data_IF_101985594416
#
_entry.id   IF_101985594416
#
_cell.length_a   1.000
_cell.length_b   1.000
_cell.length_c   1.000
_cell.angle_alpha   90.00
_cell.angle_beta   90.00
_cell.angle_gamma   90.00
#
_symmetry.space_group_name_H-M   'P 1'
#
loop_
_entity.id
_entity.type
_entity.pdbx_description
1 polymer ?
#
# COMPACT_ATOMS: atom_id res chain seq x y z
N UNK A 1 -0.34 11.62 0.46
CA UNK A 1 0.10 11.32 -0.65
C UNK A 1 -0.43 9.75 -0.28
N UNK A 2 -0.52 9.26 -1.49
CA UNK A 2 -0.87 7.23 -0.85
C UNK A 2 0.09 6.25 -1.94
N UNK A 3 1.03 5.84 -1.17
CA UNK A 3 2.06 4.65 -1.56
C UNK A 3 1.39 2.97 -1.47
N UNK A 4 1.44 2.28 -2.70
CA UNK A 4 1.14 1.55 -2.53
C UNK A 4 1.93 0.22 -2.85
N UNK A 5 1.75 -0.90 -1.69
CA UNK A 5 2.79 -1.92 -1.89
C UNK A 5 1.81 -3.28 -2.83
N UNK A 6 2.63 -3.90 -3.51
CA UNK A 6 1.91 -5.05 -4.30
C UNK A 6 1.00 -5.89 -3.60
N UNK A 7 0.80 -6.27 -2.64
CA UNK A 7 0.01 -7.01 -1.89
C UNK A 7 -1.30 -6.63 -1.72
N UNK A 8 -1.67 -6.01 -1.56
CA UNK A 8 -2.97 -4.38 -1.61
C UNK A 8 -3.38 -4.82 -3.00
N UNK A 9 -2.73 -4.25 -4.12
CA UNK A 9 -2.75 -3.73 -5.29
C UNK A 9 -3.27 -4.94 -5.70
N UNK A 10 -2.58 -6.21 -5.93
CA UNK A 10 -3.37 -7.93 -5.95
C UNK A 10 -4.65 -7.81 -5.66
N UNK A 11 -5.08 -7.52 -4.46
CA UNK A 11 -6.34 -8.04 -4.06
C UNK A 11 -7.60 -7.48 -4.27
N UNK A 12 -6.98 -6.17 -4.72
CA UNK A 12 -8.09 -4.96 -4.96
C UNK A 12 -8.44 -4.78 -6.70
N UNK A 13 -7.36 -5.19 -7.02
CA UNK A 13 -7.70 -5.42 -8.81
C UNK A 13 -8.08 -6.88 -9.20
N UNK A 14 -7.90 -7.55 -8.65
CA UNK A 14 -8.05 -8.91 -8.95
C UNK A 14 -9.54 -9.24 -8.40
N UNK A 15 -10.32 -8.95 -7.26
CA UNK A 15 -11.61 -8.66 -7.13
C UNK A 15 -12.42 -7.41 -7.45
N UNK A 16 -12.28 -6.84 -8.39
CA UNK A 16 -12.69 -5.48 -8.87
C UNK A 16 -13.02 -4.96 -8.43
N UNK A 17 -12.34 -4.75 -6.95
CA UNK A 17 -12.41 -3.57 -6.48
C UNK A 17 -11.85 -2.34 -6.01
N UNK A 18 -11.61 -1.55 -7.60
CA UNK A 18 -10.89 -0.45 -7.74
C UNK A 18 -11.69 0.46 -7.52
N UNK A 19 -12.64 0.52 -7.27
CA UNK A 19 -13.62 1.93 -7.31
C UNK A 19 -13.68 2.06 -5.15
N UNK A 20 -13.83 0.80 -4.80
CA UNK A 20 -13.88 1.01 -3.41
C UNK A 20 -12.70 1.27 -3.04
N UNK A 21 -10.89 1.00 -3.63
CA UNK A 21 -9.89 1.61 -3.33
C UNK A 21 -10.17 3.19 -3.52
N UNK A 22 -10.11 3.02 -4.49
CA UNK A 22 -9.86 4.89 -4.72
C UNK A 22 -10.89 5.35 -3.74
N UNK A 23 -12.15 5.00 -3.63
CA UNK A 23 -13.09 5.92 -2.82
C UNK A 23 -12.17 5.75 -1.48
N UNK A 24 -11.89 4.33 -1.04
CA UNK A 24 -10.90 4.65 0.74
C UNK A 24 -9.87 5.37 0.33
N UNK A 25 -8.96 5.84 -1.17
CA UNK A 25 -7.82 6.61 -0.70
C UNK A 25 -8.42 8.41 -0.96
N UNK A 26 -9.68 8.54 -0.56
CA UNK A 26 -10.33 9.73 -1.18
C UNK A 26 -10.47 10.14 -2.69
N UNK A 27 -10.45 9.51 -3.33
CA UNK A 27 -10.43 9.43 -4.93
C UNK A 27 -9.11 10.24 -4.78
N UNK A 28 -7.80 10.00 -4.47
CA UNK A 28 -6.71 10.56 -4.90
C UNK A 28 -5.91 9.44 -5.78
N UNK A 29 -4.49 9.89 -6.03
CA UNK A 29 -3.90 9.47 -7.09
C UNK A 29 -3.50 8.00 -6.01
N UNK A 30 -3.26 6.98 -6.49
CA UNK A 30 -2.21 5.88 -6.09
C UNK A 30 -1.32 5.85 -6.76
N UNK A 31 -0.41 6.17 -6.00
CA UNK A 31 1.43 6.04 -6.40
C UNK A 31 1.59 4.64 -5.85
N UNK A 32 2.67 4.38 -6.91
CA UNK A 32 3.37 2.69 -6.83
C UNK A 32 5.20 2.76 -7.64
N UNK A 33 6.10 2.43 -6.39
CA UNK A 33 7.14 2.23 -7.05
C UNK A 33 7.03 1.43 -8.39
N UNK A 34 8.10 2.06 -9.33
CA UNK A 34 8.08 0.88 -10.59
C UNK A 34 8.53 -0.87 -10.04
N UNK A 35 8.88 -1.48 -8.85
CA UNK A 35 9.30 -2.57 -8.72
C UNK A 35 7.43 -3.10 -8.59
N UNK A 36 6.80 -2.28 -7.50
CA UNK A 36 5.58 -2.48 -7.38
C UNK A 36 4.99 -2.69 -8.78
N UNK A 37 4.80 -1.77 -9.87
CA UNK A 37 4.04 -1.91 -11.20
C UNK A 37 4.46 -2.76 -11.87
N UNK A 38 5.85 -3.13 -11.92
CA UNK A 38 6.26 -4.94 -12.82
C UNK A 38 5.79 -5.73 -12.21
N UNK A 39 5.60 -5.69 -10.59
CA UNK A 39 5.11 -7.10 -9.78
C UNK A 39 3.59 -7.16 -10.07
N UNK A 40 2.64 -6.04 -10.58
CA UNK A 40 1.36 -6.29 -10.36
C UNK A 40 0.85 -6.94 -11.90
N UNK A 41 2.29 -6.64 -12.39
CA UNK A 41 2.32 -7.21 -14.06
C UNK A 41 2.78 -8.54 -14.22
N UNK A 42 3.60 -9.06 -13.45
CA UNK A 42 4.68 -9.83 -13.58
C UNK A 42 4.27 -11.37 -12.66
N UNK A 43 3.21 -10.96 -11.31
CA UNK A 43 2.46 -11.70 -10.75
C UNK A 43 1.85 -12.75 -11.35
N UNK A 44 1.02 -12.45 -11.92
CA UNK A 44 -0.43 -13.04 -12.58
C UNK A 44 0.44 -14.04 -13.64
N UNK A 45 1.50 -14.09 -13.93
CA UNK A 45 2.41 -15.08 -15.14
C UNK A 45 2.67 -15.96 -14.40
N UNK A 46 2.98 -16.10 -12.80
CA UNK A 46 3.43 -17.17 -12.13
C UNK A 46 2.70 -17.97 -11.05
N UNK A 47 1.43 -16.83 -10.46
CA UNK A 47 0.38 -16.94 -10.02
C UNK A 47 -1.12 -16.56 -10.58
N UNK A 48 -1.77 -17.97 -11.33
CA UNK A 48 -3.06 -17.44 -11.96
C UNK A 48 -4.45 -16.91 -11.27
N UNK A 49 -4.17 -17.26 -9.87
CA UNK A 49 -4.82 -16.85 -8.62
C UNK A 49 -5.05 -14.88 -9.20
N UNK A 50 -4.24 -14.64 -9.54
CA UNK A 50 -4.43 -13.22 -9.72
C UNK A 50 -4.02 -12.50 -10.79
N UNK A 51 -4.65 -13.27 -12.14
CA UNK A 51 -4.83 -13.19 -13.41
C UNK A 51 -5.27 -12.00 -14.02
N UNK A 52 -6.40 -11.44 -12.83
CA UNK A 52 -7.54 -10.68 -13.64
C UNK A 52 -6.57 -8.85 -13.45
N UNK A 53 -5.65 -8.96 -12.64
CA UNK A 53 -4.63 -8.28 -12.24
C UNK A 53 -3.84 -7.66 -13.51
N UNK A 54 -3.46 -8.36 -14.52
CA UNK A 54 -3.05 -7.83 -15.57
C UNK A 54 -4.07 -6.78 -16.61
N UNK A 55 -5.65 -7.66 -16.30
CA UNK A 55 -6.34 -6.91 -17.55
C UNK A 55 -7.11 -5.48 -17.12
N UNK A 56 -6.99 -5.24 -15.34
CA UNK A 56 -7.44 -4.44 -14.62
C UNK A 56 -6.45 -3.35 -14.70
N UNK A 57 -5.02 -3.38 -14.42
CA UNK A 57 -4.16 -2.40 -14.15
C UNK A 57 -4.01 -1.37 -15.50
N UNK A 58 -4.14 -1.90 -16.65
CA UNK A 58 -3.69 -0.83 -17.19
C UNK A 58 -5.46 -0.17 -17.83
N UNK A 59 -6.29 -0.71 -17.32
CA UNK A 59 -7.21 0.30 -17.31
C UNK A 59 -7.86 1.30 -16.21
N UNK A 60 -6.91 1.01 -15.37
CA UNK A 60 -6.75 2.08 -14.09
C UNK A 60 -6.52 3.72 -15.17
N UNK A 61 -7.59 4.56 -14.63
CA UNK A 61 -7.24 6.46 -15.53
C UNK A 61 -5.94 6.60 -14.57
N UNK A 62 -5.09 6.89 -16.15
CA UNK A 62 -4.08 7.44 -15.66
C UNK A 62 -3.75 8.70 -14.37
N UNK A 63 -5.16 9.50 -14.48
CA UNK A 63 -5.07 10.27 -13.24
C UNK A 63 -4.70 9.70 -12.12
N UNK A 64 -5.29 8.71 -11.78
CA UNK A 64 -5.45 8.02 -10.35
C UNK A 64 -4.12 6.72 -10.22
N UNK A 65 -2.84 6.58 -10.90
CA UNK A 65 -1.91 6.00 -11.30
C UNK A 65 -1.03 6.84 -11.81
N UNK A 66 0.23 6.97 -10.81
CA UNK A 66 1.51 7.37 -10.77
C UNK A 66 2.69 6.09 -10.20
N UNK A 67 3.95 6.34 -11.67
CA UNK A 67 4.85 5.62 -11.20
C UNK A 67 5.48 6.15 -10.32
N UNK A 68 6.50 5.77 -9.34
CA UNK A 68 7.65 6.17 -8.77
C UNK A 68 8.82 5.69 -9.54
N UNK A 69 9.75 6.76 -9.83
CA UNK A 69 11.10 6.11 -10.51
C UNK A 69 11.78 5.68 -9.51
N UNK A 70 12.41 4.09 -9.60
CA UNK A 70 13.03 3.68 -8.91
C UNK A 70 14.59 3.47 -9.11
N UNK A 71 14.89 3.98 -10.50
CA UNK A 71 16.42 5.03 -10.79
C UNK A 71 17.01 5.41 -9.18
N UNK A 72 18.10 4.25 -9.04
CA UNK A 72 19.13 4.76 -7.83
C UNK A 72 19.82 6.29 -7.84
N UNK A 73 19.41 7.08 -6.92
CA UNK A 73 19.87 7.95 -6.45
C UNK A 73 20.86 8.21 -5.29
N UNK A 74 21.67 8.91 -5.14
CA UNK A 74 22.09 8.99 -3.79
C UNK A 74 21.78 8.99 -2.76
N UNK A 75 20.43 9.95 -2.69
CA UNK A 75 19.47 9.95 -1.58
C UNK A 75 18.62 8.38 -1.67
N UNK A 76 18.12 7.49 -2.05
CA UNK A 76 17.94 6.02 -2.31
C UNK A 76 18.75 4.99 -1.78
N UNK A 77 19.93 5.67 -2.46
CA UNK A 77 20.95 4.68 -1.97
C UNK A 77 21.95 4.88 -0.26
N UNK A 78 21.52 6.21 0.16
CA UNK A 78 21.51 6.18 1.39
C UNK A 78 20.28 5.88 2.28
N UNK A 79 19.22 6.13 1.47
CA UNK A 79 17.56 5.65 2.65
C UNK A 79 18.35 4.47 2.73
N UNK A 80 18.53 3.56 1.81
CA UNK A 80 18.18 1.81 1.89
C UNK A 80 19.65 1.38 2.87
N UNK A 81 20.72 1.82 2.75
CA UNK A 81 21.54 1.89 4.32
C UNK A 81 21.31 1.78 5.71
N UNK A 82 20.69 2.83 5.57
CA UNK A 82 20.26 3.85 6.86
C UNK A 82 18.92 2.84 7.18
N UNK A 83 17.92 2.95 6.47
CA UNK A 83 16.60 2.40 6.93
C UNK A 83 16.71 0.72 6.96
N UNK A 84 16.78 -0.36 5.77
CA UNK A 84 16.58 -1.50 5.52
C UNK A 84 17.96 -2.01 6.12
N UNK A 85 19.40 -1.41 6.13
CA UNK A 85 20.81 -1.90 6.54
C UNK A 85 21.21 -2.80 5.60
N UNK A 86 21.06 -2.39 4.41
CA UNK A 86 21.00 -3.19 2.81
C UNK A 86 21.95 -1.87 2.11
N UNK A 87 22.97 -2.93 1.17
CA UNK A 87 22.85 -1.98 -0.13
C UNK A 87 21.84 -1.64 -1.27
N UNK A 88 21.86 -0.35 -1.81
CA UNK A 88 20.38 -0.16 -2.96
C UNK A 88 20.62 -1.41 -3.85
N UNK A 89 21.66 -1.59 -4.64
CA UNK A 89 22.15 -2.00 -5.47
C UNK A 89 21.92 -4.46 -5.17
N UNK A 90 22.25 -4.60 -4.07
CA UNK A 90 22.10 -5.78 -3.52
C UNK A 90 20.47 -5.99 -3.04
N UNK A 91 19.96 -5.11 -2.48
CA UNK A 91 18.32 -5.25 -1.90
C UNK A 91 17.85 -4.98 -3.68
N UNK A 92 18.39 -4.14 -4.14
CA UNK A 92 17.08 -4.21 -5.54
C UNK A 92 16.99 -5.22 -6.30
N UNK A 93 18.31 -6.04 -6.67
CA UNK A 93 18.44 -7.42 -6.98
C UNK A 93 17.61 -7.86 -6.42
N UNK A 94 17.38 -8.19 -5.43
CA UNK A 94 16.48 -9.37 -4.85
C UNK A 94 15.08 -9.04 -5.04
N UNK A 95 14.34 -10.41 -5.84
CA UNK A 95 12.67 -9.89 -5.89
C UNK A 95 11.81 -10.41 -4.59
N UNK A 96 12.40 -10.71 -3.54
CA UNK A 96 12.06 -10.67 -2.33
C UNK A 96 11.68 -9.36 -1.73
N UNK A 97 10.42 -9.04 -0.99
CA UNK A 97 10.31 -7.83 -0.30
C UNK A 97 10.70 -6.23 -1.12
N UNK A 98 10.94 -6.75 -2.61
CA UNK A 98 11.76 -5.25 -3.17
C UNK A 98 10.26 -4.34 -3.31
N UNK A 99 9.20 -4.78 -3.60
CA UNK A 99 8.04 -3.41 -3.97
C UNK A 99 8.12 -2.88 -3.02
N UNK A 100 7.55 -3.70 -1.47
CA UNK A 100 7.31 -3.28 -0.05
C UNK A 100 8.77 -2.09 0.44
N UNK A 101 10.27 -2.56 -0.23
CA UNK A 101 11.12 -2.08 0.52
C UNK A 101 11.48 -1.06 -0.78
N UNK A 102 10.80 -0.62 -1.72
CA UNK A 102 10.74 0.65 -2.88
C UNK A 102 9.74 1.81 -1.69
N UNK A 103 8.46 1.21 -1.83
CA UNK A 103 7.23 2.13 -1.38
C UNK A 103 7.58 2.29 -0.07
N UNK A 104 8.43 1.84 1.10
CA UNK A 104 9.06 2.25 2.59
C UNK A 104 10.00 3.23 1.97
N UNK A 105 10.91 3.28 1.43
CA UNK A 105 12.43 4.20 0.58
C UNK A 105 11.72 5.64 0.32
N UNK A 106 10.58 5.49 -0.97
CA UNK A 106 9.96 6.76 -1.11
C UNK A 106 9.12 7.18 -0.27
N UNK A 107 8.15 6.33 0.52
CA UNK A 107 7.99 7.07 1.71
C UNK A 107 8.63 8.03 2.71
N UNK A 108 9.75 7.37 2.58
CA UNK A 108 10.74 8.39 3.64
C UNK A 108 11.45 9.36 3.00
N UNK A 109 12.15 9.31 1.63
CA UNK A 109 12.48 10.20 1.07
C UNK A 109 11.67 11.30 0.81
N UNK A 110 10.14 11.16 0.58
CA UNK A 110 9.19 12.02 0.33
C UNK A 110 8.69 13.41 1.61
N UNK A 111 8.56 12.57 2.89
CA UNK A 111 8.09 12.72 4.32
C UNK A 111 9.56 13.52 4.19
N UNK A 112 10.49 13.66 4.64
CA UNK A 112 12.15 14.06 4.58
C UNK A 112 12.08 15.28 4.37
N UNK A 113 11.04 15.72 2.79
CA UNK A 113 11.04 16.46 1.88
C UNK A 113 9.46 17.32 2.41
N UNK A 114 9.03 16.99 3.39
CA UNK A 114 7.96 17.51 4.43
C UNK A 114 6.76 17.06 3.69
N UNK A 115 6.02 16.15 2.96
CA UNK A 115 4.99 15.59 2.88
C UNK A 115 4.59 14.48 3.69
N UNK A 116 3.01 14.28 3.70
CA UNK A 116 2.50 13.47 4.23
C UNK A 116 2.18 12.58 3.81
N UNK A 117 2.51 11.20 3.98
CA UNK A 117 2.78 9.60 3.51
C UNK A 117 1.38 8.94 3.85
N UNK A 118 1.08 8.30 3.12
CA UNK A 118 0.34 7.11 3.91
C UNK A 118 0.94 5.98 2.85
N UNK A 119 1.71 5.19 3.78
CA UNK A 119 1.97 3.48 3.09
C UNK A 119 1.12 2.47 3.09
N UNK A 120 0.56 1.81 2.49
CA UNK A 120 -0.57 0.78 2.44
C UNK A 120 0.44 -0.44 2.13
N UNK A 121 0.82 -1.28 3.14
CA UNK A 121 1.33 -2.54 3.34
C UNK A 121 0.88 -3.47 3.97
N UNK A 122 0.58 -4.96 4.16
CA UNK A 122 -0.02 -5.83 4.57
C UNK A 122 0.92 -6.42 5.75
N UNK A 123 2.03 -6.56 5.24
CA UNK A 123 3.18 -7.12 5.86
C UNK A 123 4.04 -6.84 7.39
N UNK A 124 3.68 -7.49 8.26
CA UNK A 124 4.36 -7.13 9.49
C UNK A 124 5.74 -6.44 9.80
N UNK A 125 6.62 -7.53 9.04
CA UNK A 125 8.23 -6.65 8.77
C UNK A 125 7.67 -4.95 8.26
N UNK A 126 7.51 -4.99 7.01
CA UNK A 126 7.32 -3.37 6.24
C UNK A 126 6.51 -2.79 7.56
N UNK A 127 5.31 -3.28 8.30
CA UNK A 127 4.71 -2.58 9.17
C UNK A 127 5.84 -1.78 10.10
N UNK A 128 6.56 -2.41 10.68
CA UNK A 128 7.75 -2.08 11.27
C UNK A 128 8.33 -1.17 11.16
N UNK A 129 8.72 -1.37 10.05
CA UNK A 129 9.73 -0.62 9.29
C UNK A 129 9.36 0.97 9.30
N UNK A 130 8.03 0.60 8.63
CA UNK A 130 7.43 2.62 8.80
C UNK A 130 7.26 2.89 9.54
N UNK A 131 6.54 2.25 10.86
CA UNK A 131 6.37 2.65 12.26
C UNK A 131 7.93 3.29 12.94
N UNK A 132 9.40 2.33 12.75
CA UNK A 132 10.45 2.82 13.35
C UNK A 132 11.06 3.88 12.53
N UNK A 133 10.60 4.60 11.04
CA UNK A 133 11.06 5.75 10.70
C UNK A 133 10.06 7.10 10.94
N UNK A 134 8.89 6.45 10.99
CA UNK A 134 7.75 7.53 11.39
C UNK A 134 8.56 8.16 12.64
N UNK A 135 8.66 7.36 13.73
CA UNK A 135 9.18 7.69 14.41
C UNK A 135 10.35 8.56 14.87
N UNK A 136 11.25 8.17 14.11
CA UNK A 136 12.53 8.50 14.22
C UNK A 136 12.52 10.16 13.13
N UNK A 137 11.74 10.30 12.45
CA UNK A 137 11.14 11.48 11.85
C UNK A 137 10.57 12.54 12.15
N UNK A 138 10.11 12.09 13.41
CA UNK A 138 9.31 12.98 14.53
C UNK A 138 10.06 13.34 15.38
N UNK A 139 11.24 12.56 16.07
CA UNK A 139 12.30 13.63 16.41
C UNK A 139 13.49 13.82 15.54
N UNK A 140 13.52 13.60 14.74
CA UNK A 140 14.55 14.48 13.48
C UNK A 140 13.97 15.82 13.20
N UNK A 141 12.31 15.79 13.86
CA UNK A 141 11.77 16.98 13.41
C UNK A 141 12.02 18.06 14.40
N UNK A 142 11.63 17.46 15.84
CA UNK A 142 12.07 18.23 16.68
C UNK A 142 13.51 19.15 17.37
N UNK A 143 14.07 18.08 16.51
CA UNK A 143 15.80 18.57 16.27
C UNK A 143 16.11 19.52 15.43
N UNK A 144 15.14 19.76 14.30
CA UNK A 144 15.29 20.77 13.43
C UNK A 144 16.14 20.20 12.14
N UNK A 145 15.86 19.01 12.04
CA UNK A 145 16.71 18.30 11.55
C UNK A 145 16.30 18.14 9.47
N UNK A 146 15.11 18.47 9.35
CA UNK A 146 13.99 18.03 8.36
C UNK A 146 12.76 19.36 8.58
N UNK A 147 13.33 20.29 8.58
CA UNK A 147 12.20 21.74 8.55
C UNK A 147 12.06 21.87 6.81
N UNK A 148 10.97 21.89 6.57
CA UNK A 148 9.85 21.64 6.87
C UNK A 148 9.36 19.71 6.68
N UNK A 149 9.47 19.71 8.39
CA UNK A 149 8.89 17.51 7.76
C UNK A 149 8.02 17.31 7.72
N UNK A 150 7.59 16.09 7.49
CA UNK A 150 6.75 15.50 6.83
C UNK A 150 5.95 14.08 7.56
N UNK A 151 5.29 13.48 7.65
CA UNK A 151 4.60 12.38 8.33
C UNK A 151 4.88 10.94 7.47
N UNK A 152 4.98 10.06 8.05
CA UNK A 152 4.62 8.96 7.32
C UNK A 152 3.49 7.76 8.26
N UNK A 153 2.14 7.13 7.34
CA UNK A 153 1.77 6.87 8.56
C UNK A 153 1.41 5.21 7.65
N UNK A 154 0.91 4.30 8.32
CA UNK A 154 0.81 3.14 7.94
C UNK A 154 -0.37 2.44 7.80
N UNK A 155 -1.28 1.90 7.01
CA UNK A 155 -2.39 1.42 6.74
C UNK A 155 -2.05 -0.18 5.76
N UNK A 156 -3.32 -0.90 6.49
CA UNK A 156 -3.24 -2.21 5.31
C UNK A 156 -4.54 -2.56 4.88
N UNK A 157 -4.93 -3.56 4.01
CA UNK A 157 -5.90 -3.86 3.47
C UNK A 157 -7.39 -3.78 4.12
N UNK A 158 -7.18 -4.35 5.51
CA UNK A 158 -8.34 -4.15 6.45
C UNK A 158 -8.69 -2.67 6.38
N UNK A 159 -7.75 -1.64 6.79
CA UNK A 159 -7.96 0.05 6.96
C UNK A 159 -8.23 0.07 5.87
N UNK A 160 -8.51 -0.20 4.73
CA UNK A 160 -8.51 0.17 3.52
C UNK A 160 -10.27 -0.03 3.41
N UNK A 161 -10.63 -1.30 3.30
CA UNK A 161 -11.77 -1.90 3.20
C UNK A 161 -12.76 -1.26 4.37
N UNK A 162 -12.11 -0.77 5.46
CA UNK A 162 -12.63 -0.30 6.10
C UNK A 162 -13.69 1.80 5.87
N UNK A 163 -11.99 1.87 5.55
CA UNK A 163 -11.98 3.47 4.85
C UNK A 163 -13.36 3.48 3.62
N UNK A 164 -13.29 2.62 2.39
CA UNK A 164 -14.46 1.96 1.40
C UNK A 164 -15.76 1.96 2.01
N UNK A 165 -15.94 1.31 3.42
CA UNK A 165 -17.54 1.27 3.77
C UNK A 165 -18.05 2.22 4.40
N UNK A 166 -16.95 2.91 5.40
CA UNK A 166 -17.38 4.59 5.56
C UNK A 166 -17.67 5.32 4.96
N UNK A 167 -17.21 5.65 3.52
CA UNK A 167 -17.14 6.32 2.35
C UNK A 167 -18.53 5.86 1.37
N UNK A 168 -19.04 4.63 2.37
CA UNK A 168 -20.33 3.80 1.11
C UNK A 168 -19.72 3.12 -0.03
N UNK A 169 -18.52 2.65 0.17
CA UNK A 169 -18.20 1.72 -1.58
C UNK A 169 -18.89 0.54 -1.73
N UNK A 170 -19.32 0.15 -0.68
CA UNK A 170 -20.43 -1.15 -0.49
C UNK A 170 -21.75 -0.72 -0.38
N UNK A 171 -22.83 -1.32 -1.31
CA UNK A 171 -24.11 -1.52 -1.54
C UNK A 171 -24.54 -2.12 -0.35
N UNK A 172 -24.39 -3.43 0.25
CA UNK A 172 -24.74 -3.90 1.60
C UNK A 172 -23.66 -4.62 2.47
N UNK A 173 -23.64 -5.33 3.48
CA UNK A 173 -23.13 -6.37 3.98
C UNK A 173 -22.55 -7.72 3.26
N UNK A 174 -23.90 -7.86 2.58
CA UNK A 174 -23.60 -9.07 2.10
C UNK A 174 -22.77 -8.58 0.58
N UNK A 175 -23.07 -7.72 0.07
CA UNK A 175 -21.85 -7.27 -0.91
C UNK A 175 -20.65 -7.48 -0.93
N UNK A 176 -20.72 -6.62 0.44
CA UNK A 176 -19.24 -6.54 1.07
C UNK A 176 -18.73 -8.20 1.33
N UNK A 177 -19.30 -8.81 2.11
CA UNK A 177 -18.32 -10.00 2.46
C UNK A 177 -18.19 -11.10 1.48
N UNK A 178 -18.90 -10.85 0.29
CA UNK A 178 -18.87 -11.88 -1.02
C UNK A 178 -17.47 -11.14 -1.41
N UNK A 179 -17.14 -9.68 -1.68
CA UNK A 179 -15.92 -8.92 -1.73
C UNK A 179 -14.80 -9.57 -1.00
N UNK A 180 -15.02 -9.50 0.00
CA UNK A 180 -13.99 -9.90 1.37
C UNK A 180 -13.39 -11.37 1.21
N UNK A 181 -14.39 -12.21 1.07
CA UNK A 181 -13.79 -13.62 1.17
C UNK A 181 -13.40 -13.63 -0.40
N UNK A 182 -13.68 -12.89 -1.27
CA UNK A 182 -12.67 -13.53 -2.70
C UNK A 182 -11.32 -13.10 -2.87
N UNK A 183 -11.37 -11.57 -1.76
CA UNK A 183 -9.99 -11.34 -1.59
C UNK A 183 -9.37 -11.97 -0.71
N UNK A 184 -9.41 -12.56 0.70
CA UNK A 184 -9.28 -13.42 1.23
C UNK A 184 -9.08 -15.18 1.12
N UNK A 185 -9.38 -15.02 -0.18
CA UNK A 185 -9.04 -16.68 -0.65
C UNK A 185 -7.85 -16.32 -1.69
N UNK A 186 -7.55 -14.95 -2.00
CA UNK A 186 -6.53 -15.06 -2.88
C UNK A 186 -4.84 -15.51 -2.19
N UNK A 187 -4.96 -15.50 -0.98
CA UNK A 187 -3.19 -15.20 -0.37
C UNK A 187 -3.33 -15.72 1.39
N UNK A 188 -2.56 -15.50 2.53
CA UNK A 188 -2.83 -15.96 3.38
C UNK A 188 -2.71 -14.39 4.38
N UNK A 189 -2.76 -13.49 3.76
CA UNK A 189 -2.34 -11.87 4.84
C UNK A 189 -4.27 -11.52 5.23
N UNK A 190 -5.26 -12.14 4.84
CA UNK A 190 -6.56 -11.43 5.38
C UNK A 190 -6.90 -12.19 6.27
N UNK A 191 -7.38 -12.24 7.66
CA UNK A 191 -8.05 -13.38 8.05
C UNK A 191 -9.23 -14.01 7.33
N UNK A 192 -9.23 -15.70 7.41
CA UNK A 192 -10.35 -16.21 6.57
C UNK A 192 -11.90 -16.22 7.08
N UNK A 193 -11.65 -15.63 7.95
CA UNK A 193 -13.14 -15.11 8.89
C UNK A 193 -13.23 -13.68 8.83
N UNK A 194 -14.34 -13.22 7.95
CA UNK A 194 -14.66 -11.49 8.02
C UNK A 194 -14.81 -11.25 9.61
N UNK A 195 -15.65 -12.06 10.14
CA UNK A 195 -16.20 -11.85 11.58
C UNK A 195 -14.98 -11.23 12.41
N UNK A 196 -13.66 -11.91 12.05
CA UNK A 196 -12.66 -11.20 13.04
C UNK A 196 -12.28 -9.75 12.73
N UNK A 197 -12.58 -9.49 11.99
CA UNK A 197 -12.02 -7.96 11.13
C UNK A 197 -12.95 -7.09 12.10
N UNK A 198 -13.76 -7.02 12.55
CA UNK A 198 -14.82 -6.36 13.06
C UNK A 198 -15.44 -5.82 11.86
N UNK A 199 -15.56 -6.00 11.06
CA UNK A 199 -15.80 -4.80 9.35
C UNK A 199 -17.80 -5.15 9.28
N UNK A 200 -17.94 -6.01 9.56
CA UNK A 200 -19.26 -5.89 9.48
C UNK A 200 -20.46 -5.73 10.63
N UNK A 201 -19.48 -5.17 11.83
CA UNK A 201 -20.57 -4.52 12.52
C UNK A 201 -20.97 -3.20 12.38
N UNK A 202 -21.52 -2.36 12.86
CA UNK A 202 -21.57 -1.00 12.87
C UNK A 202 -20.97 -0.50 14.15
N UNK A 203 -20.22 0.74 14.41
CA UNK A 203 -19.26 1.41 13.06
C UNK A 203 -18.45 0.38 12.41
N UNK A 204 -17.85 -0.12 10.91
CA UNK A 204 -18.01 1.30 9.86
C UNK A 204 -19.18 1.29 9.32
N UNK A 205 -20.26 0.75 9.63
CA UNK A 205 -21.57 0.67 8.60
C UNK A 205 -22.08 1.86 9.27
N UNK A 206 -22.60 2.99 8.18
CA UNK A 206 -23.40 4.22 8.56
C UNK A 206 -25.25 3.41 8.94
N UNK A 207 -25.78 4.13 10.24
CA UNK A 207 -27.23 3.35 10.61
C UNK A 207 -27.79 3.90 9.50
N UNK A 208 -28.38 2.94 9.39
CA UNK A 208 -29.91 3.00 8.63
C UNK A 208 -30.76 4.22 8.91
#
# INVERSE_FOLDING_TARGET
MHILDTGPMLKFLTTDCVPQLLLALGNNPIHVPEAVAYEVVDTPTRHTQFARTAEVWPRIPERFKVILPDAPTDELRDLSRSVLKADFDDMYAQTRDRGENMAILHAVSLARKGRTVLVICDEEEGTSTILREANKLKLQQTTGRHTPGGQIHHADTITLLRWAIEGGGFSSIDAFVKKYNAMASLDSSLPREVKKTGLTKSPPWPRP
#
